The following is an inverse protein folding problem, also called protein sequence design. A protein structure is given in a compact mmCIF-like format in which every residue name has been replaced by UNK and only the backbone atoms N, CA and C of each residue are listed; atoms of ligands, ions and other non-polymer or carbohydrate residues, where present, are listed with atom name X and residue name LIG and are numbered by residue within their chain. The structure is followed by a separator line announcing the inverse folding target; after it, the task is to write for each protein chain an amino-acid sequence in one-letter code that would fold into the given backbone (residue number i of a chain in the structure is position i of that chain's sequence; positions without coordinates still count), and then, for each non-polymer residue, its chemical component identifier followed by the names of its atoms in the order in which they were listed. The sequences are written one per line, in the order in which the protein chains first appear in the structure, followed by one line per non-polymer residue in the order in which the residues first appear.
data_IF_050907763422
#
_entry.id   IF_050907763422
#
_cell.length_a   1.000
_cell.length_b   1.000
_cell.length_c   1.000
_cell.angle_alpha   90.00
_cell.angle_beta   90.00
_cell.angle_gamma   90.00
#
_symmetry.space_group_name_H-M   'P 1'
#
loop_
_entity.id
_entity.type
_entity.pdbx_description
1 polymer ?
#
# COMPACT_ATOMS: atom_id res chain seq x y z
N UNK A 1 1.40 0.63 -25.52
CA UNK A 1 2.07 0.52 -24.02
C UNK A 1 1.15 0.41 -23.53
N UNK A 2 1.14 -0.70 -22.11
CA UNK A 2 -0.06 -1.19 -21.73
C UNK A 2 0.58 -0.34 -19.98
N UNK A 3 1.96 0.16 -19.95
CA UNK A 3 2.72 0.49 -19.10
C UNK A 3 1.66 2.06 -18.10
N UNK A 4 1.24 3.25 -19.16
CA UNK A 4 0.80 3.72 -18.04
C UNK A 4 -1.13 3.64 -18.09
N UNK A 5 -1.50 2.88 -18.36
CA UNK A 5 -2.61 2.29 -17.38
C UNK A 5 -2.69 1.40 -16.60
N UNK A 6 -1.59 1.14 -16.34
CA UNK A 6 -1.04 0.10 -15.03
C UNK A 6 -0.88 1.07 -14.03
N UNK A 7 -0.08 1.88 -14.04
CA UNK A 7 -0.04 3.08 -12.91
C UNK A 7 -0.80 4.06 -12.73
N UNK A 8 -1.88 4.31 -13.39
CA UNK A 8 -3.33 4.96 -13.23
C UNK A 8 -4.09 3.96 -12.39
N UNK A 9 -3.95 2.78 -13.37
CA UNK A 9 -5.46 1.86 -12.36
C UNK A 9 -4.75 1.67 -10.85
N UNK A 10 -3.74 1.23 -10.68
CA UNK A 10 -3.04 1.20 -9.04
C UNK A 10 -3.47 2.58 -8.57
N UNK A 11 -3.50 4.18 -8.98
CA UNK A 11 -4.06 4.68 -8.54
C UNK A 11 -5.50 5.24 -7.87
N UNK A 12 -6.08 4.68 -9.08
CA UNK A 12 -7.25 5.12 -9.10
C UNK A 12 -8.01 3.85 -7.88
N UNK A 13 -7.75 2.88 -8.40
CA UNK A 13 -8.26 1.64 -7.50
C UNK A 13 -7.45 2.15 -6.14
N UNK A 14 -6.72 2.50 -5.62
CA UNK A 14 -6.39 2.54 -4.19
C UNK A 14 -6.86 3.92 -3.86
N UNK A 15 -7.48 4.43 -4.67
CA UNK A 15 -7.96 6.07 -4.14
C UNK A 15 -9.91 5.39 -3.87
N UNK A 16 -10.23 4.51 -4.97
CA UNK A 16 -11.77 3.91 -4.57
C UNK A 16 -11.68 2.97 -3.19
N UNK A 17 -10.35 2.62 -2.85
CA UNK A 17 -10.72 1.41 -1.75
C UNK A 17 -10.41 2.50 -0.48
N UNK A 18 -10.05 3.50 -0.38
CA UNK A 18 -10.04 4.87 0.17
C UNK A 18 -11.29 5.56 0.59
N UNK A 19 -11.73 5.82 -0.48
CA UNK A 19 -13.47 6.07 -0.59
C UNK A 19 -14.42 5.12 -0.02
N UNK A 20 -14.37 3.93 -0.78
CA UNK A 20 -15.11 2.69 -0.08
C UNK A 20 -14.94 2.70 2.13
N UNK A 21 -13.76 2.81 2.55
CA UNK A 21 -13.31 2.73 3.65
C UNK A 21 -13.58 4.10 4.50
N UNK A 22 -14.19 5.01 3.46
CA UNK A 22 -14.22 6.22 4.36
C UNK A 22 -13.09 6.83 4.72
N UNK A 23 -12.21 6.63 4.38
CA UNK A 23 -10.78 7.48 4.87
C UNK A 23 -10.68 8.80 3.98
N UNK A 24 -9.52 9.31 4.53
CA UNK A 24 -9.60 10.69 3.60
C UNK A 24 -8.38 10.24 2.28
N UNK A 25 -8.34 11.04 1.57
CA UNK A 25 -6.80 11.21 0.18
C UNK A 25 -5.90 11.55 0.83
N UNK A 26 -5.02 10.88 0.41
CA UNK A 26 -3.33 11.13 1.12
C UNK A 26 -2.97 12.51 0.66
N UNK A 27 -2.08 13.61 1.65
CA UNK A 27 -1.27 14.68 1.17
C UNK A 27 0.07 14.48 0.42
N UNK A 28 0.75 13.36 1.26
CA UNK A 28 1.58 12.84 0.66
C UNK A 28 1.62 11.17 -0.21
N UNK A 29 2.28 11.23 -0.85
CA UNK A 29 2.36 10.02 -1.42
C UNK A 29 4.02 9.59 -1.44
N UNK A 30 4.01 7.90 -0.93
CA UNK A 30 5.37 7.86 -1.36
C UNK A 30 5.90 6.56 -2.09
N UNK A 31 6.75 6.59 -3.96
CA UNK A 31 6.57 5.51 -4.49
C UNK A 31 7.92 4.86 -4.40
N UNK A 32 8.04 3.97 -3.89
CA UNK A 32 9.37 2.88 -3.83
C UNK A 32 9.21 2.21 -5.22
N UNK A 33 10.28 2.26 -5.98
CA UNK A 33 10.49 2.10 -6.89
C UNK A 33 10.40 3.35 -7.98
N UNK A 34 11.65 3.67 -9.18
CA UNK A 34 11.19 4.40 -9.90
C UNK A 34 11.14 3.84 -11.64
N UNK A 35 10.62 2.60 -11.58
CA UNK A 35 10.97 1.97 -12.95
C UNK A 35 10.17 2.58 -13.50
N UNK A 36 9.19 1.54 -14.71
CA UNK A 36 8.25 2.33 -15.15
C UNK A 36 7.12 2.07 -15.24
N UNK A 37 6.64 1.56 -14.09
CA UNK A 37 5.11 1.66 -13.24
C UNK A 37 5.47 2.61 -12.11
N UNK A 38 6.29 2.41 -11.58
CA UNK A 38 6.16 3.76 -10.45
C UNK A 38 6.56 5.13 -11.08
N UNK A 39 7.01 5.32 -12.30
CA UNK A 39 6.94 6.75 -12.96
C UNK A 39 5.31 6.99 -13.02
N UNK A 40 4.99 5.71 -13.94
CA UNK A 40 3.70 6.09 -13.86
C UNK A 40 2.63 6.25 -12.88
N UNK A 41 2.73 5.91 -11.89
CA UNK A 41 2.08 6.09 -10.39
C UNK A 41 2.63 6.65 -10.04
N UNK A 42 3.89 7.75 -10.02
CA UNK A 42 4.13 9.70 -9.52
C UNK A 42 3.24 10.41 -10.64
N UNK A 43 2.94 9.93 -12.06
CA UNK A 43 2.54 11.14 -12.78
C UNK A 43 1.06 11.07 -12.57
N UNK A 44 0.39 9.39 -12.18
CA UNK A 44 -1.60 10.02 -11.63
C UNK A 44 -1.01 10.63 -10.52
N UNK A 45 -0.46 9.93 -9.16
CA UNK A 45 -0.84 11.12 -8.01
C UNK A 45 -0.52 12.30 -8.28
N UNK A 46 1.06 13.12 -8.90
CA UNK A 46 0.88 14.22 -9.48
C UNK A 46 -0.58 15.19 -10.01
N UNK A 47 -0.61 14.56 -10.69
CA UNK A 47 -2.00 14.86 -12.01
C UNK A 47 -3.41 15.31 -10.65
N UNK A 48 -3.42 14.53 -9.53
CA UNK A 48 -4.32 14.62 -8.55
C UNK A 48 -3.61 15.52 -7.51
N UNK A 49 -3.02 16.36 -7.61
CA UNK A 49 -2.37 17.57 -6.78
C UNK A 49 -1.99 16.71 -5.50
N UNK A 50 -1.23 15.38 -5.50
CA UNK A 50 -0.72 14.47 -4.54
C UNK A 50 0.61 15.18 -4.80
N UNK A 51 1.46 15.43 -3.17
CA UNK A 51 2.81 15.42 -2.93
C UNK A 51 3.67 14.25 -2.94
N UNK A 52 4.62 14.06 -4.18
CA UNK A 52 5.04 12.56 -4.20
C UNK A 52 6.34 12.69 -3.80
N UNK A 53 7.28 11.43 -3.02
CA UNK A 53 8.04 11.61 -2.25
C UNK A 53 8.88 9.94 -2.96
N UNK A 54 9.57 10.26 -3.68
CA UNK A 54 10.44 8.98 -4.94
C UNK A 54 11.80 8.68 -3.73
N UNK A 55 12.06 6.66 -3.77
CA UNK A 55 13.01 6.38 -3.61
C UNK A 55 13.32 5.07 -4.54
N UNK A 56 14.29 5.62 -5.57
CA UNK A 56 15.18 4.22 -6.21
C UNK A 56 16.35 4.49 -5.81
N UNK A 57 17.20 3.28 -5.66
CA UNK A 57 18.88 2.79 -5.48
C UNK A 57 19.59 3.71 -6.67
N UNK A 58 18.63 3.54 -7.98
CA UNK A 58 19.36 4.02 -9.06
C UNK A 58 19.80 5.90 -9.42
N UNK A 59 20.70 6.91 -8.76
CA UNK A 59 20.41 8.14 -9.02
C UNK A 59 20.48 8.50 -10.33
N UNK A 60 20.29 8.00 -11.67
CA UNK A 60 19.78 8.27 -12.61
C UNK A 60 18.08 8.56 -12.70
N UNK A 61 17.15 7.49 -12.13
CA UNK A 61 15.92 7.49 -12.33
C UNK A 61 15.61 8.48 -10.76
N UNK A 62 16.25 8.61 -9.85
CA UNK A 62 15.63 9.49 -9.02
C UNK A 62 16.22 10.80 -9.54
N UNK A 63 16.62 11.37 -10.06
CA UNK A 63 16.90 12.22 -11.34
C UNK A 63 15.90 12.54 -12.24
N UNK A 64 15.39 11.47 -13.19
CA UNK A 64 14.16 11.60 -13.64
C UNK A 64 12.76 11.85 -12.43
N UNK A 65 12.74 11.61 -11.64
CA UNK A 65 11.65 12.01 -10.76
C UNK A 65 11.23 13.29 -10.10
N UNK A 66 13.01 13.87 -9.93
CA UNK A 66 12.80 15.39 -9.45
C UNK A 66 12.33 16.08 -11.10
N UNK A 67 13.02 15.78 -12.24
CA UNK A 67 12.24 16.34 -13.28
C UNK A 67 11.05 15.93 -13.55
N UNK A 68 10.05 14.95 -13.56
CA UNK A 68 8.99 14.68 -13.14
C UNK A 68 8.17 16.14 -12.33
N UNK A 69 8.89 16.53 -11.17
CA UNK A 69 7.94 17.02 -9.78
C UNK A 69 8.09 16.72 -9.07
N UNK A 70 8.62 15.13 -8.56
CA UNK A 70 8.50 14.30 -7.19
C UNK A 70 9.96 14.96 -6.51
N UNK A 71 9.40 15.32 -5.37
CA UNK A 71 10.84 15.20 -3.98
C UNK A 71 11.15 14.00 -3.95
N UNK A 72 12.86 13.76 -3.92
CA UNK A 72 13.54 12.07 -3.49
C UNK A 72 13.81 12.47 -2.15
N UNK A 73 14.18 11.02 -1.48
CA UNK A 73 14.86 11.37 -0.32
C UNK A 73 15.20 9.86 -0.06
N UNK A 74 15.81 9.39 1.31
CA UNK A 74 16.82 8.25 1.96
C UNK A 74 15.15 7.28 1.45
N UNK A 75 15.92 5.95 1.46
CA UNK A 75 14.49 5.13 1.59
C UNK A 75 13.83 5.11 2.90
N UNK A 76 14.61 5.56 4.19
CA UNK A 76 13.93 5.44 5.59
C UNK A 76 12.99 6.58 5.55
N UNK A 77 13.60 7.91 5.07
CA UNK A 77 12.69 9.24 5.15
C UNK A 77 11.79 9.27 4.40
N UNK A 78 11.83 8.80 3.08
CA UNK A 78 10.38 8.45 2.36
C UNK A 78 9.25 7.55 2.91
N UNK A 79 9.95 6.49 3.44
CA UNK A 79 8.96 5.67 4.04
C UNK A 79 8.31 6.61 5.33
N UNK A 80 9.14 7.21 6.06
CA UNK A 80 8.03 7.96 7.36
C UNK A 80 7.48 9.34 6.47
N UNK A 81 7.49 9.83 5.04
CA UNK A 81 6.58 10.54 4.96
C UNK A 81 5.47 10.54 3.95
N UNK A 82 5.51 9.17 3.44
CA UNK A 82 3.65 8.84 2.67
C UNK A 82 2.70 8.62 3.64
N UNK A 83 2.02 9.35 3.32
CA UNK A 83 -0.08 8.80 3.92
C UNK A 83 0.03 7.83 3.38
N UNK A 84 0.55 7.51 2.31
CA UNK A 84 0.18 6.31 0.84
C UNK A 84 1.55 6.19 0.39
N UNK A 85 1.67 4.76 0.65
CA UNK A 85 3.03 3.97 0.51
C UNK A 85 3.05 2.94 -0.86
N UNK A 86 3.51 3.24 -1.98
CA UNK A 86 3.16 2.51 -3.47
C UNK A 86 4.45 1.90 -3.46
N UNK A 87 4.91 0.43 -3.08
CA UNK A 87 6.08 -0.27 -3.78
C UNK A 87 5.44 -1.49 -5.37
N UNK A 88 6.67 -0.45 -6.75
CA UNK A 88 6.86 -0.72 -7.64
C UNK A 88 8.19 -0.97 -7.98
N UNK A 89 9.07 -1.73 -7.01
CA UNK A 89 10.33 -2.60 -7.11
C UNK A 89 10.11 -4.01 -8.27
N UNK A 90 9.38 -4.74 -7.67
CA UNK A 90 8.84 -5.68 -8.26
C UNK A 90 9.96 -6.68 -7.55
N UNK A 91 10.96 -6.65 -6.37
CA UNK A 91 11.62 -7.27 -5.67
C UNK A 91 11.61 -7.33 -4.20
N UNK A 92 10.56 -6.63 -3.63
CA UNK A 92 10.04 -5.96 -2.21
C UNK A 92 10.63 -4.40 -1.93
N UNK A 93 10.05 -3.29 -1.90
CA UNK A 93 10.02 -2.40 -1.45
C UNK A 93 10.47 -2.25 -0.14
N UNK A 94 9.24 -2.56 0.85
CA UNK A 94 9.46 -2.86 2.36
C UNK A 94 9.14 -4.16 3.08
N UNK A 95 9.58 -4.12 3.87
CA UNK A 95 9.20 -5.53 5.00
C UNK A 95 8.50 -4.89 6.35
N UNK A 96 7.14 -5.07 6.18
CA UNK A 96 6.01 -3.86 7.36
C UNK A 96 6.58 -4.87 8.67
N UNK A 97 7.10 -5.69 8.68
CA UNK A 97 7.68 -5.93 10.12
C UNK A 97 8.55 -5.59 10.58
N UNK A 98 9.58 -5.26 9.55
CA UNK A 98 11.12 -4.61 9.80
C UNK A 98 11.04 -3.12 10.01
N UNK A 99 10.54 -2.50 8.98
CA UNK A 99 10.30 -0.97 8.66
C UNK A 99 8.71 -0.31 8.89
N UNK A 100 7.90 -0.75 10.14
CA UNK A 100 6.69 -0.69 10.54
C UNK A 100 6.78 0.65 11.44
N UNK A 101 8.29 0.87 12.04
CA UNK A 101 8.83 2.53 12.82
C UNK A 101 9.01 3.24 11.90
N UNK A 102 9.39 3.30 10.72
CA UNK A 102 9.75 4.33 9.86
C UNK A 102 8.48 4.50 8.99
N UNK A 103 7.05 3.94 9.29
CA UNK A 103 6.07 4.80 8.71
C UNK A 103 5.35 5.46 9.31
N UNK A 104 4.45 6.25 8.69
CA UNK A 104 3.45 7.36 9.28
C UNK A 104 2.23 5.97 9.87
N UNK A 105 1.71 6.78 11.21
CA UNK A 105 0.58 6.39 11.94
C UNK A 105 -0.42 6.64 10.66
N UNK A 106 -0.95 5.26 10.99
CA UNK A 106 -2.50 5.48 9.52
C UNK A 106 -1.74 5.40 8.59
N UNK A 107 -0.57 5.11 7.91
CA UNK A 107 -0.55 4.84 6.74
C UNK A 107 -0.54 3.59 5.83
N UNK A 108 -1.40 3.74 4.52
CA UNK A 108 -1.87 2.98 4.13
C UNK A 108 -0.71 2.79 2.67
N UNK A 109 -0.73 1.18 2.80
CA UNK A 109 0.66 0.13 2.01
C UNK A 109 -0.49 -0.12 0.75
N UNK A 110 0.48 0.16 -0.17
CA UNK A 110 -0.13 -0.58 -1.49
C UNK A 110 1.07 -1.41 -2.64
N UNK A 111 0.55 -2.21 -2.75
CA UNK A 111 1.36 -3.15 -3.81
C UNK A 111 1.27 -2.93 -5.12
N UNK A 112 1.98 -2.12 -5.88
CA UNK A 112 1.64 -1.78 -7.15
C UNK A 112 2.14 -2.88 -8.54
N UNK A 113 3.35 -3.43 -8.01
CA UNK A 113 3.89 -4.84 -8.78
C UNK A 113 3.07 -6.03 -8.68
N UNK A 114 3.58 -6.89 -9.88
CA UNK A 114 3.00 -8.15 -10.09
C UNK A 114 2.87 -9.31 -9.02
N UNK A 115 3.58 -9.03 -8.11
CA UNK A 115 4.19 -10.08 -7.43
C UNK A 115 3.57 -10.25 -6.03
N UNK A 116 3.14 -10.81 -4.70
CA UNK A 116 3.22 -10.09 -3.73
C UNK A 116 4.49 -9.78 -2.81
N UNK A 117 5.50 -9.99 -3.34
CA UNK A 117 6.92 -8.96 -2.45
C UNK A 117 6.91 -7.94 -1.96
N UNK A 118 6.40 -6.60 -2.62
CA UNK A 118 6.60 -5.25 -2.29
C UNK A 118 6.34 -5.11 -0.62
N UNK A 119 5.33 -5.57 -0.04
CA UNK A 119 5.12 -5.04 1.26
C UNK A 119 5.56 -6.54 2.44
N UNK A 120 6.35 -7.34 2.01
CA UNK A 120 6.82 -8.72 2.75
C UNK A 120 5.50 -9.35 3.21
N UNK A 121 4.49 -8.89 3.24
CA UNK A 121 3.08 -9.66 3.65
C UNK A 121 3.20 -11.34 3.46
N UNK A 122 3.92 -11.68 2.11
CA UNK A 122 4.14 -12.95 1.96
C UNK A 122 3.75 -14.15 3.36
N UNK A 123 4.50 -13.48 4.26
CA UNK A 123 4.61 -14.64 5.74
C UNK A 123 3.14 -14.53 6.61
N UNK A 124 2.16 -13.70 5.68
CA UNK A 124 0.75 -13.78 7.05
C UNK A 124 0.12 -15.12 6.92
N UNK A 125 -0.58 -15.43 7.60
CA UNK A 125 -0.81 -17.35 7.59
C UNK A 125 0.02 -17.87 7.49
N UNK A 126 0.82 -17.87 6.93
CA UNK A 126 1.98 -19.03 7.08
C UNK A 126 2.83 -19.64 8.25
N UNK A 127 2.21 -21.17 8.60
CA UNK A 127 3.14 -21.90 9.68
C UNK A 127 4.41 -21.50 10.10
N UNK A 128 4.63 -21.21 11.53
CA UNK A 128 6.07 -20.75 11.72
C UNK A 128 6.91 -18.90 11.56
N UNK A 129 5.83 -18.74 11.39
CA UNK A 129 6.32 -16.96 11.00
C UNK A 129 5.87 -15.78 12.36
N UNK A 130 6.24 -16.68 13.72
CA UNK A 130 5.98 -16.49 14.91
C UNK A 130 6.48 -14.61 15.17
N UNK A 131 7.25 -14.58 14.21
CA UNK A 131 7.78 -13.06 14.30
C UNK A 131 6.87 -12.19 13.99
N UNK A 132 5.58 -12.48 13.21
CA UNK A 132 4.64 -11.58 13.44
C UNK A 132 3.89 -11.16 14.01
N UNK A 133 3.50 -12.43 15.05
CA UNK A 133 2.78 -12.30 16.22
C UNK A 133 4.06 -11.63 17.49
N UNK A 134 4.78 -11.75 16.93
CA UNK A 134 6.16 -10.74 18.31
C UNK A 134 5.88 -9.67 18.09
N UNK A 135 5.88 -8.82 16.95
CA UNK A 135 5.89 -7.46 16.18
C UNK A 135 4.68 -6.62 16.19
N UNK A 136 3.09 -7.06 15.97
CA UNK A 136 2.20 -6.85 16.06
C UNK A 136 1.06 -7.35 16.84
N UNK A 137 0.29 -6.66 17.33
CA UNK A 137 -1.33 -7.11 18.20
C UNK A 137 -1.84 -7.63 17.11
N UNK A 138 -2.35 -8.91 17.93
CA UNK A 138 -3.70 -9.49 16.96
C UNK A 138 -5.10 -8.49 16.88
N UNK A 139 -5.34 -8.79 15.39
CA UNK A 139 -6.07 -7.93 14.92
C UNK A 139 -7.58 -8.22 15.86
N UNK A 140 -8.29 -7.56 16.18
CA UNK A 140 -9.08 -7.32 16.90
C UNK A 140 -10.73 -7.33 15.77
N UNK A 141 -10.87 -7.97 15.35
CA UNK A 141 -11.92 -8.25 14.44
C UNK A 141 -13.24 -8.26 14.73
N UNK A 142 -14.60 -8.34 13.97
CA UNK A 142 -15.39 -8.11 14.26
C UNK A 142 -16.28 -8.52 12.90
N UNK A 143 -17.21 -9.64 12.77
CA UNK A 143 -17.77 -10.28 12.07
C UNK A 143 -18.88 -10.14 12.11
N UNK A 144 -20.02 -9.84 11.10
CA UNK A 144 -21.33 -9.60 10.74
C UNK A 144 -21.51 -9.60 9.45
N UNK A 145 -22.62 -10.67 9.36
CA UNK A 145 -23.31 -10.87 7.86
C UNK A 145 -22.29 -11.12 6.77
N UNK A 146 -21.45 -12.03 7.19
CA UNK A 146 -20.28 -12.40 6.77
C UNK A 146 -19.17 -10.92 6.13
N UNK A 147 -19.67 -10.00 6.49
CA UNK A 147 -18.49 -8.72 6.60
C UNK A 147 -17.48 -9.14 7.57
N UNK A 148 -15.78 -8.62 7.21
CA UNK A 148 -15.01 -8.43 8.53
C UNK A 148 -14.93 -6.76 8.33
N UNK A 149 -15.00 -6.32 10.02
CA UNK A 149 -14.52 -4.81 9.86
C UNK A 149 -13.47 -4.77 11.23
N UNK A 150 -12.76 -3.94 11.15
CA UNK A 150 -12.13 -3.60 13.00
C UNK A 150 -12.19 -2.10 12.83
N UNK A 151 -11.16 -1.77 13.70
CA UNK A 151 -10.74 0.17 14.25
C UNK A 151 -9.66 0.32 13.66
N UNK A 152 -9.89 1.46 13.51
CA UNK A 152 -8.65 2.03 12.10
C UNK A 152 -8.57 3.43 13.04
N UNK A 153 -7.43 4.02 13.03
CA UNK A 153 -6.82 5.29 13.34
C UNK A 153 -6.69 6.06 14.60
N UNK A 154 -6.48 6.79 15.35
CA UNK A 154 -5.57 7.43 16.23
C UNK A 154 -6.66 8.16 16.63
N UNK A 155 -6.96 8.15 18.57
CA UNK A 155 -7.76 9.65 19.53
C UNK A 155 -9.09 9.47 19.00
N UNK A 156 -9.51 10.21 18.36
CA UNK A 156 -10.60 10.85 18.55
C UNK A 156 -11.04 10.35 16.64
N UNK A 157 -10.09 10.25 16.06
CA UNK A 157 -9.97 10.32 14.91
C UNK A 157 -9.95 8.55 14.35
N UNK A 158 -10.20 7.71 15.45
CA UNK A 158 -10.02 5.79 15.35
C UNK A 158 -11.86 5.77 15.09
N UNK A 159 -11.92 5.37 14.06
CA UNK A 159 -13.39 4.70 13.45
C UNK A 159 -13.96 3.07 12.72
N UNK A 160 -14.35 2.57 12.52
CA UNK A 160 -14.57 1.19 12.35
C UNK A 160 -14.75 1.56 10.84
N UNK A 161 -13.82 0.52 10.01
CA UNK A 161 -14.11 0.32 8.72
C UNK A 161 -14.30 -1.18 8.16
N UNK A 162 -14.40 -1.26 6.73
CA UNK A 162 -15.07 -2.26 6.71
C UNK A 162 -13.85 -3.31 5.73
N UNK A 163 -13.22 -4.47 6.04
CA UNK A 163 -12.17 -4.93 5.56
C UNK A 163 -12.31 -5.67 4.72
N UNK A 164 -13.33 -6.06 3.97
CA UNK A 164 -14.15 -6.85 2.85
C UNK A 164 -14.74 -8.16 3.98
N UNK A 165 -15.06 -8.98 2.85
CA UNK A 165 -15.59 -10.38 3.54
C UNK A 165 -14.37 -11.43 2.48
N UNK A 166 -14.68 -12.69 3.31
CA UNK A 166 -13.38 -13.97 2.68
C UNK A 166 -12.19 -13.92 3.60
N UNK A 167 -11.43 -14.66 3.58
CA UNK A 167 -10.56 -15.47 4.47
C UNK A 167 -9.34 -14.28 4.49
N UNK A 168 -9.07 -14.11 5.79
CA UNK A 168 -7.91 -13.18 6.13
C UNK A 168 -6.81 -13.75 5.50
N UNK A 169 -5.82 -12.38 4.40
CA UNK A 169 -4.84 -12.61 3.80
C UNK A 169 -5.16 -12.86 2.44
N UNK A 170 -6.30 -12.58 1.91
CA UNK A 170 -7.01 -12.94 0.81
C UNK A 170 -7.05 -11.31 -0.38
N UNK A 171 -7.20 -11.65 -1.21
CA UNK A 171 -7.19 -10.31 -2.15
C UNK A 171 -8.64 -9.33 -2.02
N UNK A 172 -9.65 -10.09 -1.54
CA UNK A 172 -10.65 -9.51 -1.25
C UNK A 172 -10.83 -8.57 -0.38
N UNK A 173 -9.63 -8.53 1.17
CA UNK A 173 -9.84 -7.97 2.25
C UNK A 173 -8.28 -7.34 2.50
N UNK A 174 -8.43 -6.10 2.97
CA UNK A 174 -7.71 -4.97 3.53
C UNK A 174 -7.37 -5.76 5.01
N UNK A 175 -6.24 -5.49 5.57
CA UNK A 175 -5.48 -5.55 6.51
C UNK A 175 -4.55 -4.13 7.52
N UNK A 176 -5.16 -4.75 8.58
CA UNK A 176 -4.86 -3.45 9.73
C UNK A 176 -3.72 -4.04 10.70
N UNK A 177 -2.42 -3.62 10.57
CA UNK A 177 -1.82 -3.77 11.25
C UNK A 177 -1.19 -2.75 12.29
N UNK A 178 -0.92 -3.42 13.79
CA UNK A 178 -1.11 -2.46 14.61
C UNK A 178 0.20 -2.75 15.69
N UNK A 179 1.38 -2.04 15.76
CA UNK A 179 2.78 -2.36 16.24
C UNK A 179 2.55 -2.94 17.83
N UNK A 180 3.11 -3.44 18.25
CA UNK A 180 3.22 -3.88 19.84
C UNK A 180 3.89 -2.47 20.71
N UNK A 181 5.10 -2.26 19.95
CA UNK A 181 6.01 -1.44 20.30
C UNK A 181 5.56 -0.13 20.66
N UNK A 182 5.06 0.61 19.61
CA UNK A 182 4.83 1.71 18.91
C UNK A 182 3.06 1.97 19.47
N UNK A 183 2.47 1.25 19.22
CA UNK A 183 0.76 1.34 18.81
C UNK A 183 0.37 1.95 17.32
N UNK A 184 1.62 2.40 16.96
CA UNK A 184 0.99 2.33 15.36
C UNK A 184 0.73 1.58 14.63
N UNK A 185 -0.56 1.61 13.70
CA UNK A 185 -1.14 1.53 13.10
C UNK A 185 -1.24 1.43 11.37
N UNK A 186 -1.10 0.61 10.46
CA UNK A 186 -1.06 0.97 9.25
C UNK A 186 -2.44 -0.06 8.53
N UNK A 187 -2.88 0.16 7.32
CA UNK A 187 -3.43 -0.04 6.53
C UNK A 187 -2.91 -0.86 5.43
N UNK A 188 -2.65 -2.10 4.85
CA UNK A 188 -2.27 -2.74 4.28
C UNK A 188 -3.73 -2.91 3.06
N UNK A 189 -3.61 -2.08 1.65
CA UNK A 189 -4.77 -2.48 1.00
C UNK A 189 -4.70 -4.16 0.15
N UNK A 190 -5.64 -4.58 0.26
CA UNK A 190 -5.70 -6.31 -0.42
C UNK A 190 -4.78 -7.02 0.45
N UNK A 191 -4.57 -6.72 1.31
CA UNK A 191 -3.79 -8.04 2.39
C UNK A 191 -1.86 -7.59 1.51
N UNK A 192 -1.53 -7.22 0.76
CA UNK A 192 -0.35 -6.88 -0.09
C UNK A 192 -0.77 -7.49 -1.49
N UNK A 193 -1.63 -7.96 -1.87
CA UNK A 193 -2.19 -8.43 -3.53
C UNK A 193 -1.75 -7.31 -3.82
N UNK A 194 -1.74 -6.89 -5.34
CA UNK A 194 -1.53 -6.33 -6.27
C UNK A 194 -2.68 -5.52 -6.63
N UNK A 195 -2.98 -4.16 -6.64
CA UNK A 195 -4.21 -3.50 -6.63
C UNK A 195 -4.99 -3.62 -7.52
N UNK A 196 -4.19 -3.48 -8.67
CA UNK A 196 -4.66 -2.94 -10.16
C UNK A 196 -5.41 -4.39 -11.16
N UNK A 197 -5.61 -5.40 -9.99
CA UNK A 197 -6.53 -6.81 -10.32
C UNK A 197 -8.04 -6.66 -9.96
N UNK A 198 -8.64 -5.49 -9.62
CA UNK A 198 -9.39 -5.32 -9.38
C UNK A 198 -11.16 -6.13 -10.55
N UNK A 199 -12.20 -6.66 -10.15
CA UNK A 199 -12.93 -7.57 -10.75
C UNK A 199 -13.50 -6.86 -11.82
N UNK A 200 -13.13 -5.59 -12.10
CA UNK A 200 -13.62 -4.74 -13.07
C UNK A 200 -12.97 -4.51 -14.40
N UNK A 201 -11.81 -4.79 -14.50
CA UNK A 201 -11.36 -4.94 -16.02
C UNK A 201 -11.39 -5.27 -17.04
N UNK A 202 -12.08 -4.61 -18.13
CA UNK A 202 -12.83 -5.99 -19.25
C UNK A 202 -11.85 -6.70 -19.40
N UNK A 203 -12.42 -7.97 -19.87
CA UNK A 203 -12.00 -9.29 -20.07
C UNK A 203 -10.59 -9.37 -21.07
N UNK A 204 -10.69 -8.46 -21.98
CA UNK A 204 -9.58 -8.01 -22.91
C UNK A 204 -8.57 -7.58 -22.29
N UNK A 205 -8.71 -7.13 -20.66
CA UNK A 205 -7.48 -6.76 -20.84
C UNK A 205 -6.07 -7.91 -19.72
N UNK A 206 -6.75 -8.99 -19.82
CA UNK A 206 -6.42 -10.11 -18.70
C UNK A 206 -5.83 -11.55 -19.82
N UNK A 207 -5.99 -10.87 -21.27
CA UNK A 207 -5.64 -12.10 -22.03
C UNK A 207 -4.03 -12.02 -22.31
N UNK A 208 -3.22 -10.81 -22.50
CA UNK A 208 -1.88 -10.42 -22.51
C UNK A 208 -1.05 -10.66 -21.19
N UNK A 209 -0.09 -11.78 -20.70
CA UNK A 209 0.79 -12.02 -20.25
C UNK A 209 1.08 -13.29 -20.91
#
# INVERSE_FOLDING_TARGET
SEIPLIGENIVFDSFRYLDELKLPLPKTATVLGFGPVGEQVARALLARGIDVVVFDPDPKRQALAQALGCSTASRDDALGKGDLVVGCTGRGALDVVDDHRLLKRGAVLVNGASGNHELGTQSFGQPGKWFMEMAFEPEKLVVRNGGVSCLFGDGADRKRIALGSGDLGSASMHRVMRAKDTGKEVLILRSGHVVNLGRDLPPEFIQVT
#
